data_IF_148666814370
#
_entry.id   IF_148666814370
#
_cell.length_a   1.000
_cell.length_b   1.000
_cell.length_c   1.000
_cell.angle_alpha   90.00
_cell.angle_beta   90.00
_cell.angle_gamma   90.00
#
_symmetry.space_group_name_H-M   'P 1'
#
loop_
_entity.id
_entity.type
_entity.pdbx_description
1 polymer ?
#
# COMPACT_ATOMS: atom_id res chain seq x y z
N UNK A 1 3.82 -7.17 -30.79
CA UNK A 1 3.18 -6.42 -29.58
C UNK A 1 1.65 -6.97 -29.83
N UNK A 2 1.28 -8.22 -28.21
CA UNK A 2 0.17 -8.27 -28.49
C UNK A 2 -0.85 -7.32 -28.38
N UNK A 3 -2.21 -7.28 -29.04
CA UNK A 3 -3.14 -5.92 -28.70
C UNK A 3 -4.05 -6.47 -27.11
N UNK A 4 -3.68 -5.65 -26.39
CA UNK A 4 -4.32 -5.84 -24.72
C UNK A 4 -5.50 -5.64 -25.36
N UNK A 5 -6.36 -6.94 -24.69
CA UNK A 5 -7.99 -7.01 -24.55
C UNK A 5 -8.61 -6.18 -24.23
N UNK A 6 -9.83 -6.06 -24.92
CA UNK A 6 -10.61 -4.67 -24.65
C UNK A 6 -11.07 -5.27 -23.07
N UNK A 7 -11.41 -6.35 -22.73
CA UNK A 7 -11.55 -6.97 -21.18
C UNK A 7 -10.51 -6.31 -20.43
N UNK A 8 -8.89 -6.37 -20.78
CA UNK A 8 -8.19 -6.20 -19.71
C UNK A 8 -8.29 -4.12 -19.88
N UNK A 9 -8.15 -3.43 -20.43
CA UNK A 9 -8.85 -2.20 -20.68
C UNK A 9 -9.97 -1.53 -19.86
N UNK A 10 -11.33 -2.45 -19.83
CA UNK A 10 -12.43 -2.38 -19.44
C UNK A 10 -12.08 -2.26 -18.11
N UNK A 11 -11.54 -3.54 -17.47
CA UNK A 11 -10.93 -4.35 -16.32
C UNK A 11 -10.12 -2.86 -15.27
N UNK A 12 -9.29 -2.48 -16.33
CA UNK A 12 -8.55 -0.93 -16.11
C UNK A 12 -9.47 -0.06 -15.53
N UNK A 13 -10.24 0.38 -16.56
CA UNK A 13 -10.82 1.42 -16.55
C UNK A 13 -11.99 1.25 -15.15
N UNK A 14 -12.78 0.43 -15.05
CA UNK A 14 -13.02 0.03 -13.94
C UNK A 14 -12.34 0.40 -12.46
N UNK A 15 -11.15 -0.37 -12.33
CA UNK A 15 -10.90 -0.25 -11.01
C UNK A 15 -9.86 1.45 -11.03
N UNK A 16 -9.93 2.01 -12.10
CA UNK A 16 -9.58 3.25 -12.09
C UNK A 16 -10.68 4.16 -11.48
N UNK A 17 -11.89 4.08 -11.84
CA UNK A 17 -13.18 4.72 -11.66
C UNK A 17 -13.25 4.30 -10.07
N UNK A 18 -13.24 2.98 -9.45
CA UNK A 18 -13.31 2.65 -8.04
C UNK A 18 -12.53 2.96 -7.35
N UNK A 19 -10.95 3.38 -7.83
CA UNK A 19 -10.40 3.93 -7.23
C UNK A 19 -10.29 5.47 -6.96
N UNK A 20 -10.71 5.84 -7.97
CA UNK A 20 -11.02 7.12 -7.80
C UNK A 20 -12.73 7.69 -6.97
N UNK A 21 -13.40 6.97 -6.91
CA UNK A 21 -14.78 6.78 -6.52
C UNK A 21 -15.06 7.26 -4.81
N UNK A 22 -14.00 6.86 -3.62
CA UNK A 22 -13.49 7.57 -2.34
C UNK A 22 -13.27 9.11 -2.48
N UNK A 23 -12.27 9.62 -3.22
CA UNK A 23 -12.25 10.63 -3.43
C UNK A 23 -13.46 11.31 -3.73
N UNK A 24 -14.11 11.18 -4.95
CA UNK A 24 -14.90 11.69 -5.80
C UNK A 24 -16.12 11.94 -4.27
N UNK A 25 -16.34 11.05 -4.06
CA UNK A 25 -17.22 10.39 -2.53
C UNK A 25 -16.80 12.04 -1.81
N UNK A 26 -15.81 12.06 -1.02
CA UNK A 26 -14.88 12.89 0.00
C UNK A 26 -14.86 14.36 -0.48
N UNK A 27 -14.59 14.53 -1.67
CA UNK A 27 -14.89 15.48 -2.19
C UNK A 27 -15.69 16.53 -2.15
N UNK A 28 -16.78 15.52 -2.79
CA UNK A 28 -18.47 16.17 -2.65
C UNK A 28 -19.05 16.42 -1.39
N UNK A 29 -18.42 15.29 -0.20
CA UNK A 29 -19.09 15.45 1.41
C UNK A 29 -18.59 16.78 1.84
N UNK A 30 -17.27 17.12 1.70
CA UNK A 30 -16.64 18.40 2.33
C UNK A 30 -17.16 19.33 1.38
N UNK A 31 -17.35 19.73 -0.03
CA UNK A 31 -17.99 20.58 -0.79
C UNK A 31 -19.26 21.09 -0.16
N UNK A 32 -20.11 19.85 0.37
CA UNK A 32 -21.52 19.89 1.16
C UNK A 32 -21.40 20.62 2.50
N UNK A 33 -20.76 20.18 3.19
CA UNK A 33 -20.39 20.37 4.84
C UNK A 33 -19.57 22.25 4.65
N UNK A 34 -19.07 22.80 3.66
CA UNK A 34 -18.77 23.95 3.85
C UNK A 34 -19.70 25.12 3.19
N UNK A 35 -20.22 23.97 2.38
CA UNK A 35 -21.78 25.17 1.39
C UNK A 35 -22.69 24.77 2.47
N UNK A 36 -23.25 24.05 2.93
CA UNK A 36 -24.68 24.03 4.07
C UNK A 36 -24.13 23.96 5.58
N UNK A 37 -22.90 24.05 6.10
CA UNK A 37 -22.96 23.62 7.40
C UNK A 37 -23.17 22.64 8.29
N UNK A 38 -23.51 21.18 7.01
CA UNK A 38 -23.59 19.56 7.52
C UNK A 38 -23.26 19.19 8.15
N UNK A 39 -23.47 18.11 9.01
CA UNK A 39 -22.58 17.62 9.93
C UNK A 39 -22.15 16.12 9.58
N UNK A 40 -22.33 16.04 7.93
CA UNK A 40 -21.66 14.67 6.88
C UNK A 40 -20.47 14.05 7.29
N UNK A 41 -19.36 14.62 8.14
CA UNK A 41 -18.20 14.63 7.92
C UNK A 41 -18.22 14.11 9.73
N UNK A 42 -19.16 14.31 10.46
CA UNK A 42 -19.06 14.22 12.15
C UNK A 42 -18.15 15.72 12.72
N UNK A 43 -18.05 14.95 13.79
CA UNK A 43 -17.76 15.77 15.12
C UNK A 43 -16.43 17.04 14.67
N UNK A 44 -15.35 16.29 14.03
CA UNK A 44 -14.67 16.60 13.40
C UNK A 44 -14.00 16.17 12.26
N UNK A 45 -14.68 16.62 11.34
CA UNK A 45 -14.49 16.77 9.54
C UNK A 45 -12.45 16.50 9.38
N UNK A 46 -11.80 17.11 10.09
CA UNK A 46 -10.70 16.92 9.46
C UNK A 46 -9.75 15.93 9.88
N UNK A 47 -10.35 14.87 11.38
CA UNK A 47 -10.03 14.05 11.58
C UNK A 47 -10.54 12.97 10.49
N UNK A 48 -11.73 12.57 10.72
CA UNK A 48 -12.52 11.78 9.28
C UNK A 48 -11.39 12.11 8.01
N UNK A 49 -11.02 13.32 7.56
CA UNK A 49 -10.62 13.16 6.14
C UNK A 49 -9.45 12.72 6.55
N UNK A 50 -8.48 12.48 7.41
CA UNK A 50 -7.33 12.40 7.72
C UNK A 50 -6.87 10.66 7.83
N UNK A 51 -8.34 10.07 8.60
CA UNK A 51 -8.69 8.61 8.95
C UNK A 51 -8.97 7.87 7.58
N UNK A 52 -9.80 8.18 6.72
CA UNK A 52 -9.97 7.56 6.05
C UNK A 52 -9.19 7.59 4.88
N UNK A 53 -8.27 8.79 4.30
CA UNK A 53 -7.47 8.80 3.04
C UNK A 53 -6.49 8.08 3.63
N UNK A 54 -5.86 7.78 5.18
CA UNK A 54 -5.23 6.94 5.50
C UNK A 54 -5.62 5.23 5.29
N UNK A 55 -6.61 5.38 6.00
CA UNK A 55 -7.32 3.73 5.69
C UNK A 55 -7.06 3.57 4.00
N UNK A 56 -7.82 4.17 3.25
CA UNK A 56 -7.59 4.05 1.65
C UNK A 56 -6.10 3.66 0.92
N UNK A 57 -4.93 4.10 1.82
CA UNK A 57 -3.80 4.28 1.23
C UNK A 57 -3.15 2.72 2.10
N UNK A 58 -3.58 2.56 3.20
CA UNK A 58 -3.22 1.01 3.17
C UNK A 58 -4.34 -0.04 2.74
N UNK A 59 -5.63 0.06 2.67
CA UNK A 59 -6.01 -0.72 1.75
C UNK A 59 -5.40 -0.86 -0.07
N UNK A 60 -4.91 0.00 -0.23
CA UNK A 60 -4.32 -0.15 -1.46
C UNK A 60 -2.87 -0.84 -1.64
N UNK A 61 -2.05 -0.59 -0.78
CA UNK A 61 -0.82 -0.62 -0.40
C UNK A 61 -1.27 -2.90 -0.47
N UNK A 62 -2.46 -3.17 0.88
CA UNK A 62 -2.45 -4.31 0.92
C UNK A 62 -3.12 -5.11 -0.09
N UNK A 63 -4.02 -4.65 -0.72
CA UNK A 63 -4.24 -5.34 -1.83
C UNK A 63 -3.30 -5.21 -3.14
N UNK A 64 -1.81 -4.60 -2.84
CA UNK A 64 -1.24 -5.02 -3.73
C UNK A 64 -0.22 -5.73 -3.59
N UNK A 65 0.01 -5.66 -1.99
CA UNK A 65 0.86 -7.03 -1.79
C UNK A 65 -0.13 -8.11 -1.64
N UNK A 66 -1.55 -8.41 -1.48
CA UNK A 66 -2.02 -9.88 -1.87
C UNK A 66 -2.12 -10.34 -3.39
N UNK A 67 -1.87 -9.49 -4.34
CA UNK A 67 -1.84 -10.00 -5.76
C UNK A 67 -1.09 -11.08 -6.12
N UNK A 68 0.00 -10.87 -5.30
CA UNK A 68 1.65 -12.33 -5.56
C UNK A 68 0.47 -13.60 -4.77
N UNK A 69 0.46 -13.50 -3.70
CA UNK A 69 -0.42 -14.81 -3.10
C UNK A 69 -1.71 -15.38 -4.09
N UNK A 70 -2.79 -14.05 -4.20
CA UNK A 70 -3.62 -14.63 -5.27
C UNK A 70 -3.52 -15.09 -6.61
N UNK A 71 -2.50 -14.62 -7.35
CA UNK A 71 -2.04 -15.22 -8.40
C UNK A 71 -1.00 -16.34 -8.27
N UNK A 72 -0.83 -16.95 -7.43
CA UNK A 72 -0.11 -18.38 -6.70
C UNK A 72 -1.23 -19.14 -6.47
N UNK A 73 -2.24 -18.65 -6.09
CA UNK A 73 -3.29 -19.76 -5.60
C UNK A 73 -4.41 -19.86 -6.91
N UNK A 74 -4.81 -18.32 -7.55
CA UNK A 74 -5.60 -18.82 -8.91
C UNK A 74 -4.91 -19.29 -10.04
N UNK A 75 -3.63 -19.36 -9.99
CA UNK A 75 -2.76 -19.32 -11.38
C UNK A 75 -3.29 -18.24 -12.63
N UNK A 76 -3.85 -17.24 -12.08
CA UNK A 76 -4.19 -15.82 -12.96
C UNK A 76 -3.29 -15.06 -13.42
N UNK A 77 -2.29 -14.96 -14.49
CA UNK A 77 -1.51 -13.82 -14.44
C UNK A 77 -1.71 -12.82 -14.79
N UNK A 78 -3.30 -12.62 -15.57
CA UNK A 78 -3.65 -11.16 -15.81
C UNK A 78 -3.76 -10.20 -14.02
N UNK A 79 -3.70 -11.07 -13.10
CA UNK A 79 -3.68 -9.89 -11.53
C UNK A 79 -2.66 -8.93 -11.78
N UNK A 80 -0.77 -9.77 -11.96
CA UNK A 80 0.29 -8.98 -12.32
C UNK A 80 -0.10 -7.85 -12.78
N UNK A 81 -1.26 -7.27 -13.97
CA UNK A 81 -1.07 -6.54 -14.59
C UNK A 81 -1.78 -5.20 -13.68
N UNK A 82 -2.41 -5.06 -12.71
CA UNK A 82 -3.20 -4.64 -12.12
C UNK A 82 -2.16 -4.03 -11.12
N UNK A 83 -0.92 -4.86 -10.44
CA UNK A 83 0.10 -4.67 -9.52
C UNK A 83 0.19 -2.96 -9.17
N UNK A 84 1.48 -2.47 -10.76
CA UNK A 84 1.45 -1.44 -10.49
C UNK A 84 0.53 -0.12 -10.60
N UNK A 85 -0.57 -0.63 -10.94
CA UNK A 85 -1.56 0.58 -11.02
C UNK A 85 -2.36 0.45 -9.48
N UNK A 86 -2.45 -0.26 -8.59
CA UNK A 86 -2.99 -0.32 -7.13
C UNK A 86 -1.53 0.20 -6.88
N UNK A 87 -0.23 -0.06 -6.62
CA UNK A 87 0.94 0.54 -6.07
C UNK A 87 0.44 1.88 -6.09
N UNK A 88 0.69 2.74 -7.30
CA UNK A 88 0.18 3.88 -7.61
C UNK A 88 -0.56 4.74 -6.56
N UNK A 89 -1.91 4.01 -6.66
CA UNK A 89 -3.05 4.49 -6.10
C UNK A 89 -2.49 4.30 -4.36
N UNK A 90 -1.78 3.42 -4.18
CA UNK A 90 -1.36 3.20 -2.40
C UNK A 90 -0.50 4.60 -2.23
N UNK A 91 0.47 4.74 -3.30
CA UNK A 91 1.20 6.06 -3.17
C UNK A 91 0.22 7.24 -3.34
N UNK A 92 -0.51 7.55 -4.16
CA UNK A 92 -1.46 8.81 -4.51
C UNK A 92 -2.55 8.87 -2.72
N UNK A 93 -3.09 8.23 -2.55
CA UNK A 93 -3.51 8.20 -1.42
C UNK A 93 -3.40 8.72 -0.14
N UNK A 94 -1.55 8.16 -0.06
CA UNK A 94 -0.79 8.15 0.99
C UNK A 94 -0.41 9.51 0.75
N UNK A 95 -0.49 10.25 -0.27
CA UNK A 95 -0.16 11.56 -0.14
C UNK A 95 -0.75 12.45 0.21
N UNK A 96 -2.27 12.33 -0.40
CA UNK A 96 -3.56 12.66 -0.30
C UNK A 96 -3.97 12.79 1.45
N UNK A 97 -3.51 11.91 2.11
CA UNK A 97 -3.25 11.97 3.71
C UNK A 97 -2.20 13.03 4.23
N UNK A 98 -0.83 12.82 3.57
CA UNK A 98 -0.08 13.60 4.06
C UNK A 98 -0.72 14.98 3.97
N UNK A 99 -1.29 15.30 2.64
CA UNK A 99 -1.55 16.58 1.97
C UNK A 99 -2.52 17.38 2.98
N UNK A 100 -3.88 16.63 3.38
CA UNK A 100 -4.92 16.30 4.63
C UNK A 100 -4.36 16.78 5.92
N UNK A 101 -2.64 16.35 6.20
CA UNK A 101 -2.32 16.74 7.61
C UNK A 101 -1.56 17.79 7.56
N UNK A 102 -0.76 18.52 6.36
CA UNK A 102 0.03 19.27 6.59
C UNK A 102 -1.13 20.95 5.77
N UNK A 103 -2.52 20.93 5.31
CA UNK A 103 -3.35 22.00 5.20
C UNK A 103 -4.23 22.21 6.03
N UNK A 104 -5.06 20.32 6.47
CA UNK A 104 -5.85 21.01 7.44
C UNK A 104 -5.39 21.18 9.02
N UNK A 105 -4.40 20.26 9.43
CA UNK A 105 -4.33 19.86 10.85
C UNK A 105 -3.56 20.36 11.07
N UNK A 106 -2.25 20.80 10.05
CA UNK A 106 -1.54 21.97 10.69
C UNK A 106 -1.66 23.12 10.00
N UNK A 107 -2.71 23.43 8.72
CA UNK A 107 -3.22 24.60 8.94
C UNK A 107 -1.80 25.38 8.22
N UNK A 108 -0.91 24.61 7.54
CA UNK A 108 -0.17 25.33 6.69
C UNK A 108 1.15 25.71 7.44
N UNK A 109 1.39 25.73 8.99
CA UNK A 109 2.35 26.23 9.70
C UNK A 109 3.38 25.36 9.32
N UNK A 110 4.49 25.60 8.10
CA UNK A 110 5.47 24.79 7.67
C UNK A 110 6.76 24.60 8.98
N UNK A 111 6.63 25.42 9.57
CA UNK A 111 7.75 26.12 10.49
C UNK A 111 7.85 24.85 11.61
N UNK A 112 6.42 24.38 11.92
CA UNK A 112 6.42 23.54 13.21
C UNK A 112 6.46 22.12 12.53
N UNK A 113 6.00 21.60 11.49
CA UNK A 113 6.51 20.50 10.62
C UNK A 113 7.87 19.37 11.81
N UNK A 114 8.99 20.12 11.92
CA UNK A 114 9.63 19.54 11.97
C UNK A 114 9.64 19.31 13.47
N UNK A 115 9.41 20.00 14.10
CA UNK A 115 8.61 19.66 15.60
C UNK A 115 8.34 18.62 15.80
N UNK A 116 6.98 18.51 15.47
CA UNK A 116 5.68 17.78 14.95
C UNK A 116 6.01 16.52 14.73
N UNK A 117 6.64 16.31 13.64
CA UNK A 117 7.14 15.12 13.34
C UNK A 117 8.08 14.08 14.44
N UNK A 118 9.36 15.24 14.81
CA UNK A 118 10.40 14.52 15.81
C UNK A 118 9.98 14.30 17.58
N UNK A 119 8.44 15.19 17.91
CA UNK A 119 8.04 15.02 18.89
C UNK A 119 6.79 13.54 19.41
N UNK A 120 6.20 13.64 17.95
CA UNK A 120 5.07 11.92 17.64
C UNK A 120 5.88 10.84 16.72
N UNK A 121 5.87 9.82 17.89
CA UNK A 121 6.42 8.88 16.99
C UNK A 121 5.68 8.30 16.03
N UNK A 122 4.46 8.74 15.84
CA UNK A 122 3.48 7.80 15.10
C UNK A 122 3.67 8.65 13.72
N UNK A 123 3.72 10.05 13.79
CA UNK A 123 3.94 10.96 12.49
C UNK A 123 5.15 10.73 11.79
N UNK A 124 6.29 10.78 12.46
CA UNK A 124 7.37 10.02 12.00
C UNK A 124 7.40 9.08 11.43
N UNK A 125 6.74 7.60 11.74
CA UNK A 125 6.44 6.44 11.01
C UNK A 125 6.01 6.44 10.26
N UNK A 126 4.74 7.19 9.77
CA UNK A 126 3.81 7.52 8.78
C UNK A 126 4.62 8.17 7.78
N UNK A 127 4.96 9.16 8.29
CA UNK A 127 6.25 9.86 7.01
C UNK A 127 7.70 9.33 6.17
N UNK A 128 8.21 8.31 7.73
CA UNK A 128 9.03 7.30 6.39
C UNK A 128 8.47 6.59 5.68
N UNK A 129 6.82 5.97 6.24
CA UNK A 129 6.60 4.95 5.21
C UNK A 129 6.50 5.78 3.55
N UNK A 130 6.10 6.94 3.48
CA UNK A 130 6.05 7.75 2.86
C UNK A 130 7.38 7.80 1.51
N UNK A 131 8.18 8.02 2.77
CA UNK A 131 9.30 8.75 1.92
C UNK A 131 9.74 7.17 0.93
N UNK A 132 9.91 6.38 2.09
CA UNK A 132 10.00 4.96 1.18
C UNK A 132 9.06 4.55 0.19
N UNK A 133 7.79 5.01 0.28
CA UNK A 133 7.08 4.97 -1.06
C UNK A 133 7.33 5.69 -2.28
N UNK A 134 8.07 6.93 -2.32
CA UNK A 134 8.24 8.20 -3.10
C UNK A 134 9.44 7.08 -4.17
N UNK A 135 10.48 6.40 -3.46
CA UNK A 135 11.17 6.12 -5.25
C UNK A 135 10.57 4.74 -5.59
N UNK A 136 9.77 3.97 -5.14
CA UNK A 136 8.45 2.93 -5.71
C UNK A 136 7.87 3.67 -7.02
N UNK A 137 7.03 4.52 -5.94
CA UNK A 137 6.33 5.21 -7.33
C UNK A 137 6.99 5.99 -8.44
N UNK A 138 8.03 6.56 -8.26
CA UNK A 138 9.16 7.08 -9.14
C UNK A 138 9.51 5.96 -10.27
N UNK A 139 10.24 5.06 -9.61
CA UNK A 139 10.51 3.75 -10.53
C UNK A 139 9.40 2.88 -10.90
N UNK A 140 8.24 3.04 -10.61
CA UNK A 140 6.94 2.46 -11.78
C UNK A 140 6.91 3.04 -12.91
N UNK A 141 7.64 3.78 -13.68
CA UNK A 141 7.60 4.03 -14.98
C UNK A 141 8.65 2.73 -16.23
N UNK A 142 7.99 2.71 -17.03
CA UNK A 142 9.00 1.75 -18.43
C UNK A 142 10.32 1.93 -18.23
N UNK A 143 10.72 3.40 -18.23
CA UNK A 143 12.21 4.08 -18.67
C UNK A 143 13.27 3.63 -17.79
N UNK A 144 12.73 3.40 -16.17
CA UNK A 144 12.93 3.32 -14.86
C UNK A 144 13.27 1.51 -15.13
N UNK A 145 11.92 1.02 -15.34
CA UNK A 145 12.24 -0.66 -14.86
C UNK A 145 13.63 -1.08 -16.03
N UNK A 146 13.08 -0.64 -17.17
CA UNK A 146 15.06 -0.83 -18.18
C UNK A 146 15.85 -0.35 -17.73
N UNK A 147 15.98 0.32 -16.95
CA UNK A 147 17.52 1.19 -17.08
C UNK A 147 17.92 0.14 -15.56
N UNK A 148 16.85 0.36 -14.25
CA UNK A 148 17.44 -0.45 -13.26
C UNK A 148 17.50 -1.86 -13.08
N UNK A 149 16.65 -2.80 -13.75
CA UNK A 149 17.10 -3.86 -14.39
C UNK A 149 16.46 -5.30 -13.04
N UNK A 150 17.50 -5.63 -12.47
CA UNK A 150 17.90 -6.32 -11.22
C UNK A 150 17.53 -5.62 -9.90
N UNK A 151 18.35 -4.37 -9.70
CA UNK A 151 18.20 -3.61 -9.00
C UNK A 151 16.50 -2.70 -9.06
N UNK A 152 15.99 -3.10 -9.82
CA UNK A 152 14.33 -2.18 -9.95
C UNK A 152 13.75 -3.05 -8.51
N UNK A 153 13.97 -4.40 -9.04
CA UNK A 153 13.34 -5.88 -8.36
C UNK A 153 13.75 -5.85 -6.56
N UNK A 154 14.95 -5.11 -6.34
CA UNK A 154 15.69 -5.15 -4.87
C UNK A 154 15.37 -3.94 -4.30
N UNK A 155 14.85 -2.69 -5.12
CA UNK A 155 14.33 -1.73 -4.85
C UNK A 155 12.42 -1.65 -4.20
N UNK A 156 11.75 -2.31 -4.92
CA UNK A 156 10.80 -2.84 -4.75
C UNK A 156 10.34 -4.04 -3.56
N UNK A 157 11.32 -4.07 -2.87
CA UNK A 157 11.23 -5.10 -1.55
C UNK A 157 10.79 -4.30 -0.44
N UNK A 158 11.34 -2.87 -0.57
CA UNK A 158 10.61 -2.03 0.10
C UNK A 158 9.40 -1.74 0.52
N UNK A 159 8.82 -2.24 -0.39
CA UNK A 159 7.04 -2.89 0.03
C UNK A 159 6.33 -3.52 0.84
N UNK A 160 7.39 -4.20 1.70
CA UNK A 160 7.13 -4.80 3.01
C UNK A 160 7.82 -4.45 4.06
N UNK A 161 8.55 -3.34 4.64
CA UNK A 161 8.91 -2.96 5.69
C UNK A 161 7.87 -1.45 5.07
N UNK A 162 7.49 -1.11 4.25
CA UNK A 162 6.43 0.24 4.20
C UNK A 162 4.97 -0.23 4.26
N UNK A 163 4.57 -1.36 4.21
CA UNK A 163 3.43 -2.34 4.90
C UNK A 163 3.79 -2.48 6.18
N UNK A 164 4.89 -2.69 6.89
CA UNK A 164 5.02 -2.61 8.61
C UNK A 164 4.81 -1.56 8.73
N UNK A 165 5.32 -0.41 8.25
CA UNK A 165 5.36 1.13 8.91
C UNK A 165 3.92 1.39 9.36
N UNK A 166 3.19 1.25 7.66
CA UNK A 166 1.85 2.07 7.30
C UNK A 166 1.07 1.38 8.69
N UNK A 167 0.97 -0.12 9.18
CA UNK A 167 0.37 -0.86 10.33
C UNK A 167 0.60 -0.37 11.53
N UNK A 168 1.91 0.12 11.89
CA UNK A 168 2.50 0.56 12.91
C UNK A 168 2.21 1.68 13.11
N UNK A 169 2.13 2.62 12.37
CA UNK A 169 1.46 3.96 11.97
C UNK A 169 -0.24 3.95 12.36
N UNK A 170 -0.48 3.24 11.91
CA UNK A 170 -2.18 3.23 12.51
C UNK A 170 -2.62 2.59 13.45
N UNK A 171 -1.64 1.16 14.19
CA UNK A 171 -1.68 0.83 15.26
C UNK A 171 -1.36 2.13 16.46
N UNK A 172 -0.32 3.02 16.53
CA UNK A 172 -0.41 3.79 17.35
C UNK A 172 -1.39 4.91 17.60
N UNK A 173 -1.99 5.57 16.37
CA UNK A 173 -3.10 6.34 16.19
C UNK A 173 -3.90 5.97 16.53
N UNK A 174 -4.73 4.76 16.88
CA UNK A 174 -5.62 4.20 17.40
C UNK A 174 -6.07 4.02 18.94
N UNK A 175 -6.30 4.64 20.03
CA UNK A 175 -6.63 5.18 21.31
C UNK A 175 -7.62 4.00 21.87
N UNK A 176 -8.35 3.60 21.57
CA UNK A 176 -9.58 2.62 22.16
C UNK A 176 -9.71 1.34 21.40
N UNK A 177 -10.28 1.82 20.08
CA UNK A 177 -10.29 0.52 19.31
C UNK A 177 -9.83 0.13 18.56
N UNK A 178 -9.10 -1.08 19.24
CA UNK A 178 -7.90 -2.16 18.36
C UNK A 178 -8.03 -3.34 17.41
N UNK A 179 -9.55 -3.24 17.14
CA UNK A 179 -9.87 -4.22 16.48
C UNK A 179 -9.54 -4.24 14.98
N UNK A 180 -9.58 -2.68 14.31
CA UNK A 180 -10.12 -2.02 13.13
C UNK A 180 -8.12 -2.28 12.61
N UNK A 181 -7.23 -1.67 13.61
CA UNK A 181 -5.71 -2.16 13.41
C UNK A 181 -5.10 -3.90 13.27
N UNK A 182 -6.15 -4.03 14.12
CA UNK A 182 -5.84 -5.55 14.78
C UNK A 182 -5.94 -6.52 13.06
N UNK A 183 -7.27 -6.15 12.58
CA UNK A 183 -7.57 -6.80 11.10
C UNK A 183 -6.50 -6.62 10.09
N UNK A 184 -5.70 -5.16 9.93
CA UNK A 184 -5.17 -5.08 9.10
C UNK A 184 -3.67 -6.07 8.98
N UNK A 185 -3.41 -5.50 10.08
CA UNK A 185 -1.79 -6.60 11.39
C UNK A 185 -1.98 -8.09 10.96
N UNK A 186 -3.17 -8.55 10.80
CA UNK A 186 -3.60 -10.04 10.32
C UNK A 186 -2.93 -10.08 9.02
N UNK A 187 -4.34 -9.09 8.64
CA UNK A 187 -3.79 -9.48 6.87
C UNK A 187 -2.67 -8.97 6.41
N UNK A 188 -2.05 -8.25 7.04
CA UNK A 188 -0.28 -8.20 6.87
C UNK A 188 0.60 -9.22 6.79
N UNK A 189 0.13 -9.84 8.31
CA UNK A 189 0.99 -10.75 9.05
C UNK A 189 0.54 -12.03 7.91
N UNK A 190 -0.37 -12.48 7.47
CA UNK A 190 -0.98 -13.39 6.90
C UNK A 190 0.28 -13.13 4.76
N UNK A 191 0.17 -11.87 4.50
CA UNK A 191 0.70 -11.75 3.43
C UNK A 191 1.95 -11.83 3.30
N UNK A 192 2.40 -11.87 4.21
CA UNK A 192 4.19 -11.73 4.38
C UNK A 192 4.50 -13.10 5.38
N UNK A 193 3.62 -13.70 5.49
CA UNK A 193 3.75 -15.19 5.86
C UNK A 193 3.82 -16.43 4.84
N UNK A 194 2.46 -15.97 4.10
CA UNK A 194 2.66 -16.94 2.96
C UNK A 194 3.75 -16.93 2.32
N UNK A 195 4.62 -15.22 2.06
CA UNK A 195 6.22 -15.40 1.14
C UNK A 195 7.27 -15.79 1.57
N UNK A 196 7.51 -15.78 3.01
CA UNK A 196 8.12 -16.69 4.43
C UNK A 196 8.29 -18.09 3.58
N UNK A 197 6.85 -18.28 3.96
CA UNK A 197 6.27 -20.08 3.89
C UNK A 197 7.07 -20.68 2.60
N UNK A 198 6.24 -19.62 1.09
CA UNK A 198 7.08 -19.94 -0.41
C UNK A 198 8.57 -20.17 -0.65
N UNK A 199 8.93 -19.27 -0.04
CA UNK A 199 10.49 -18.93 0.19
C UNK A 199 11.23 -20.24 0.84
N UNK A 200 10.69 -20.47 1.51
CA UNK A 200 11.56 -21.54 2.33
C UNK A 200 11.13 -23.41 2.08
N UNK A 201 9.85 -23.22 1.46
CA UNK A 201 9.55 -24.87 1.19
C UNK A 201 10.23 -24.70 -0.80
N UNK A 202 10.43 -23.77 -1.32
CA UNK A 202 11.57 -24.10 -2.32
C UNK A 202 12.75 -24.04 -2.21
N UNK A 203 13.14 -23.47 -0.97
CA UNK A 203 14.90 -24.23 -0.64
C UNK A 203 14.75 -25.39 -0.36
N UNK A 204 13.92 -26.01 0.67
CA UNK A 204 13.52 -27.46 0.80
C UNK A 204 13.76 -28.09 -0.15
N UNK A 205 12.95 -28.21 -1.25
CA UNK A 205 12.99 -28.54 -2.48
C UNK A 205 14.10 -28.64 -3.36
N UNK A 206 14.63 -27.82 -3.48
CA UNK A 206 15.97 -27.65 -4.19
C UNK A 206 17.19 -28.39 -3.38
N UNK A 207 17.46 -28.22 -2.18
CA UNK A 207 18.74 -28.87 -0.74
C UNK A 207 18.10 -30.51 -1.09
N UNK A 208 16.93 -31.42 -1.34
CA UNK A 208 16.71 -32.38 -1.80
C UNK A 208 16.93 -33.02 -2.87
N UNK A 209 17.07 -32.35 -4.13
CA UNK A 209 17.15 -32.54 -4.83
C UNK A 209 18.86 -32.66 -5.49
N UNK A 210 19.74 -32.05 -4.34
CA UNK A 210 21.03 -32.13 -4.30
C UNK A 210 21.70 -32.86 -3.88
N UNK A 211 21.10 -33.67 -3.32
CA UNK A 211 21.71 -35.00 -2.63
C UNK A 211 21.99 -36.12 -3.60
N UNK A 212 23.61 -36.48 -3.18
CA UNK A 212 23.29 -37.61 -4.58
C UNK A 212 22.87 -39.06 -3.98
N UNK A 213 22.43 -39.77 -4.97
CA UNK A 213 21.98 -41.19 -4.54
C UNK A 213 22.99 -41.74 -3.74
N UNK A 214 22.67 -42.75 -2.82
CA UNK A 214 23.19 -43.77 -1.81
C UNK A 214 24.11 -44.55 -3.14
N UNK A 215 25.35 -44.89 -2.76
CA UNK A 215 26.00 -45.46 -3.93
C UNK A 215 25.47 -46.80 -3.55
N UNK A 216 25.22 -47.70 -4.70
CA UNK A 216 24.54 -49.04 -5.09
C UNK A 216 26.17 -49.80 -4.28
N UNK A 217 25.86 -50.73 -3.11
CA UNK A 217 27.31 -51.37 -2.51
C UNK A 217 27.51 -52.64 -3.37
N UNK A 218 28.77 -52.73 -4.38
CA UNK A 218 29.03 -53.96 -5.20
C UNK A 218 29.44 -54.90 -4.39
#
# INVERSE_FOLDING_TARGET
MAKTSTSVIAAKTLVHAAALAPIALFGWQFWHVWQTGSDALGADPVAEIEHRTGLWALRFLLITLAITPLRQLTGQAVLIRFRRMLGLYAFFYASVHLAAYLTLDLRGFWTQIFEEILKRPYITVGFAAWLLLMPLAITSTQGWMRRLKRNWGRLHTLIYPIGLLAVLHFWWLVKSDIREPALYAGILAVLLGWRVWKKLSARRTTARRSTPPPATPR
#
